data_IF_291854964240
#
_entry.id   IF_291854964240
#
_cell.length_a   1.000
_cell.length_b   1.000
_cell.length_c   1.000
_cell.angle_alpha   90.00
_cell.angle_beta   90.00
_cell.angle_gamma   90.00
#
_symmetry.space_group_name_H-M   'P 1'
#
loop_
_entity.id
_entity.type
_entity.pdbx_description
1 polymer ?
#
# COMPACT_ATOMS: atom_id res chain seq x y z
N UNK A 1 27.85 10.95 12.61
CA UNK A 1 26.30 9.76 12.56
C UNK A 1 25.31 10.79 11.86
N UNK A 2 24.73 10.23 10.99
CA UNK A 2 23.85 11.16 9.96
C UNK A 2 22.24 10.52 10.89
N UNK A 3 21.56 12.26 11.20
CA UNK A 3 20.52 11.56 11.72
C UNK A 3 19.83 10.79 10.73
N UNK A 4 18.69 10.19 11.14
CA UNK A 4 17.77 9.48 10.45
C UNK A 4 15.94 10.68 10.53
N UNK A 5 15.68 10.94 9.27
CA UNK A 5 14.56 11.58 8.65
C UNK A 5 13.46 11.04 9.50
N UNK A 6 12.31 11.81 9.77
CA UNK A 6 10.93 10.95 9.62
C UNK A 6 10.51 10.29 8.40
N UNK A 7 9.40 9.13 8.63
CA UNK A 7 9.18 8.15 7.19
C UNK A 7 10.03 7.21 7.03
N UNK A 8 9.70 6.50 6.11
CA UNK A 8 10.61 4.90 5.96
C UNK A 8 12.14 5.34 5.55
N UNK A 9 13.09 4.26 5.91
CA UNK A 9 14.51 4.00 5.61
C UNK A 9 14.26 4.38 4.42
N UNK A 10 15.89 5.25 3.77
CA UNK A 10 15.85 4.82 2.31
C UNK A 10 16.37 3.50 2.32
N UNK A 11 16.25 3.02 0.80
CA UNK A 11 16.85 2.19 0.50
C UNK A 11 17.98 1.55 0.70
N UNK A 12 19.34 1.84 0.51
CA UNK A 12 20.54 2.16 1.23
C UNK A 12 20.97 1.89 2.65
N UNK A 13 19.54 2.38 3.39
CA UNK A 13 19.65 2.50 4.75
C UNK A 13 19.22 0.95 5.37
N UNK A 14 18.13 0.27 4.49
CA UNK A 14 17.55 -0.86 4.68
C UNK A 14 18.56 -1.55 4.23
N UNK A 15 19.18 -2.31 3.15
CA UNK A 15 19.97 -2.72 2.65
C UNK A 15 21.26 -2.72 3.70
N UNK A 16 21.87 -1.47 4.50
CA UNK A 16 23.08 -1.59 5.11
C UNK A 16 22.44 -1.94 6.52
N UNK A 17 21.22 -1.77 7.53
CA UNK A 17 21.15 -1.74 8.79
C UNK A 17 19.96 -2.90 9.03
N UNK A 18 19.04 -3.42 8.01
CA UNK A 18 18.22 -4.41 8.36
C UNK A 18 18.29 -5.62 7.73
N UNK A 19 18.47 -5.16 6.04
CA UNK A 19 18.50 -7.20 5.34
C UNK A 19 20.12 -7.78 5.43
N UNK A 20 21.25 -7.01 6.24
CA UNK A 20 22.07 -7.82 6.89
C UNK A 20 21.97 -8.81 8.28
N UNK A 21 20.67 -8.15 8.85
CA UNK A 21 20.61 -8.95 10.09
C UNK A 21 19.37 -9.52 10.40
N UNK A 22 19.09 -10.62 9.26
CA UNK A 22 18.22 -11.67 8.89
C UNK A 22 17.85 -12.63 9.86
N UNK A 23 19.08 -13.23 11.02
CA UNK A 23 18.94 -14.34 11.22
C UNK A 23 19.27 -15.01 10.75
N UNK A 24 18.77 -16.56 11.42
CA UNK A 24 18.87 -17.71 10.40
C UNK A 24 19.03 -18.11 9.21
N UNK A 25 19.51 -18.57 8.38
CA UNK A 25 18.85 -19.01 7.45
C UNK A 25 18.03 -20.52 7.47
N UNK A 26 16.74 -20.74 6.76
CA UNK A 26 16.21 -21.84 7.32
C UNK A 26 15.50 -22.58 5.69
N UNK A 27 15.48 -23.98 5.13
CA UNK A 27 14.58 -24.28 4.67
C UNK A 27 13.55 -24.50 4.28
N UNK A 28 12.63 -23.81 4.94
CA UNK A 28 11.45 -23.68 5.06
C UNK A 28 10.70 -22.33 5.07
N UNK A 29 11.70 -21.39 5.04
CA UNK A 29 11.53 -20.12 4.60
C UNK A 29 11.96 -20.15 3.29
N UNK A 30 10.75 -19.29 2.67
CA UNK A 30 11.32 -19.47 0.78
C UNK A 30 11.96 -18.07 0.70
N UNK A 31 11.52 -16.91 0.97
CA UNK A 31 11.60 -15.40 0.80
C UNK A 31 12.85 -14.71 2.07
N UNK A 32 13.76 -13.75 0.88
CA UNK A 32 14.48 -13.06 2.24
C UNK A 32 13.73 -11.71 2.45
N UNK A 33 13.88 -11.06 2.74
CA UNK A 33 13.73 -9.21 3.36
C UNK A 33 14.31 -8.83 1.67
N UNK A 34 13.19 -7.85 1.24
CA UNK A 34 13.71 -6.96 -0.55
C UNK A 34 12.95 -6.28 -0.62
N UNK A 35 13.40 -5.28 -0.89
CA UNK A 35 12.83 -3.95 -1.66
C UNK A 35 11.96 -4.65 -2.45
N UNK A 36 10.37 -3.91 -2.39
CA UNK A 36 9.54 -4.29 -3.39
C UNK A 36 9.08 -5.67 -2.97
N UNK A 37 9.09 -6.18 -2.16
CA UNK A 37 8.76 -7.43 -1.53
C UNK A 37 7.36 -7.05 -0.27
N UNK A 38 6.08 -7.04 -0.37
CA UNK A 38 4.77 -6.99 0.55
C UNK A 38 4.79 -7.90 1.85
N UNK A 39 5.38 -9.36 1.31
CA UNK A 39 5.36 -10.73 2.05
C UNK A 39 6.21 -11.02 1.69
N UNK A 40 6.62 -11.62 3.51
CA UNK A 40 7.25 -13.15 3.77
C UNK A 40 6.67 -14.18 3.24
N UNK A 41 7.49 -15.24 3.12
CA UNK A 41 6.91 -16.27 2.83
C UNK A 41 7.38 -17.91 3.09
N UNK A 42 6.73 -18.95 3.97
CA UNK A 42 7.04 -20.33 4.38
C UNK A 42 6.56 -21.01 3.74
N UNK A 43 6.57 -22.33 4.16
CA UNK A 43 6.34 -23.43 3.89
C UNK A 43 5.17 -23.67 4.51
N UNK A 44 3.94 -23.88 4.52
CA UNK A 44 3.16 -25.23 5.06
C UNK A 44 3.14 -26.42 4.45
N UNK A 45 2.51 -26.90 4.93
CA UNK A 45 2.46 -28.32 4.69
C UNK A 45 1.92 -28.50 3.13
N UNK A 46 0.72 -28.11 2.71
CA UNK A 46 -0.14 -28.06 1.30
C UNK A 46 -0.18 -26.87 0.90
N UNK A 47 0.45 -25.87 1.46
CA UNK A 47 0.22 -24.51 0.98
C UNK A 47 1.29 -23.64 1.26
N UNK A 48 1.30 -22.39 0.94
CA UNK A 48 2.64 -21.49 1.35
C UNK A 48 1.38 -20.68 2.33
N UNK A 49 2.44 -20.10 3.25
CA UNK A 49 1.75 -18.97 4.14
C UNK A 49 2.66 -17.67 3.88
N UNK A 50 1.99 -16.79 3.78
CA UNK A 50 2.33 -15.13 3.65
C UNK A 50 2.08 -15.14 4.94
N UNK A 51 2.71 -13.61 5.22
CA UNK A 51 3.20 -13.18 6.27
C UNK A 51 3.23 -11.30 5.85
N UNK A 52 3.00 -10.23 6.46
CA UNK A 52 3.09 -9.24 6.17
C UNK A 52 3.08 -8.50 7.62
N UNK A 53 3.27 -7.44 8.17
CA UNK A 53 3.71 -6.15 9.26
C UNK A 53 3.84 -4.70 9.36
N UNK A 54 2.63 -4.19 9.08
CA UNK A 54 2.53 -2.83 9.30
C UNK A 54 1.83 -2.14 10.07
N UNK A 55 2.37 -1.02 10.95
CA UNK A 55 2.06 -0.16 12.05
C UNK A 55 1.35 1.16 10.95
N UNK A 56 0.48 1.34 11.89
CA UNK A 56 -0.12 2.97 11.76
C UNK A 56 -0.17 3.69 13.03
N UNK A 57 0.39 4.60 12.58
CA UNK A 57 1.18 6.14 13.65
C UNK A 57 -0.11 7.10 13.82
N UNK A 58 -0.78 7.12 12.13
CA UNK A 58 -1.95 8.74 12.24
C UNK A 58 -2.58 8.87 13.90
N UNK A 59 -3.50 10.04 14.21
CA UNK A 59 -3.76 10.53 14.39
C UNK A 59 -5.15 10.62 14.77
N UNK A 60 -6.16 9.36 13.24
CA UNK A 60 -7.54 8.93 12.97
C UNK A 60 -7.90 8.50 13.81
N UNK A 61 -9.67 9.02 14.03
CA UNK A 61 -10.51 7.75 14.76
C UNK A 61 -10.59 6.44 13.95
N UNK A 62 -10.15 6.34 12.55
CA UNK A 62 -10.27 4.99 12.13
C UNK A 62 -8.73 4.70 11.60
N UNK A 63 -7.91 4.79 12.83
CA UNK A 63 -6.69 3.83 12.71
C UNK A 63 -7.09 2.63 12.83
N UNK A 64 -7.95 2.02 13.45
CA UNK A 64 -8.28 0.06 13.57
C UNK A 64 -8.41 0.04 12.30
N UNK A 65 -9.47 0.28 11.19
CA UNK A 65 -10.14 0.02 10.48
C UNK A 65 -8.80 0.23 9.03
N UNK A 66 -8.26 1.13 8.93
CA UNK A 66 -7.07 1.35 8.35
C UNK A 66 -5.59 0.55 8.36
N UNK A 67 -5.30 -0.05 9.66
CA UNK A 67 -4.53 -0.93 10.14
C UNK A 67 -4.84 -1.93 9.10
N UNK A 68 -6.07 -2.62 9.71
CA UNK A 68 -6.10 -3.94 8.71
C UNK A 68 -6.42 -4.06 7.23
N UNK A 69 -6.95 -2.80 6.64
CA UNK A 69 -7.05 -2.25 5.20
C UNK A 69 -5.55 -2.86 4.31
N UNK A 70 -4.31 -1.76 5.43
CA UNK A 70 -2.83 -1.73 4.31
C UNK A 70 -2.53 -3.17 4.90
N UNK A 71 -2.40 -4.06 5.96
CA UNK A 71 -1.99 -5.30 5.62
C UNK A 71 -2.59 -6.25 4.79
N UNK A 72 -4.04 -6.51 5.28
CA UNK A 72 -5.10 -7.14 4.34
C UNK A 72 -4.20 -6.78 2.18
N UNK A 73 -4.30 -5.18 2.00
CA UNK A 73 -3.89 -5.40 0.64
C UNK A 73 -2.30 -5.74 0.27
N UNK A 74 -1.50 -5.96 1.83
CA UNK A 74 -0.20 -6.89 0.79
C UNK A 74 -0.31 -8.50 1.10
N UNK A 75 -1.22 -9.23 1.77
CA UNK A 75 -1.74 -10.32 1.38
C UNK A 75 -2.60 -10.59 0.19
N UNK A 76 -3.33 -9.55 -0.44
CA UNK A 76 -3.44 -9.92 -1.20
C UNK A 76 -2.75 -9.82 -2.52
N UNK A 77 -1.54 -8.83 -2.74
CA UNK A 77 -0.81 -8.52 -3.32
C UNK A 77 0.23 -9.34 -3.91
N UNK A 78 0.25 -10.59 -2.64
CA UNK A 78 0.86 -11.68 -2.71
C UNK A 78 0.33 -12.97 -3.49
N UNK A 79 -0.99 -12.47 -3.97
CA UNK A 79 -1.97 -13.40 -4.87
C UNK A 79 -2.78 -14.35 -3.08
N UNK A 80 -2.43 -14.27 -2.29
CA UNK A 80 -2.89 -14.68 -1.03
C UNK A 80 -4.42 -14.79 -0.37
N UNK A 81 -4.92 -15.36 -0.02
CA UNK A 81 -6.39 -15.17 0.69
C UNK A 81 -5.97 -14.78 2.34
N UNK A 82 -6.28 -13.50 3.03
CA UNK A 82 -6.34 -13.19 3.97
C UNK A 82 -6.89 -14.59 4.89
N UNK A 83 -6.37 -14.63 6.02
CA UNK A 83 -6.83 -15.43 7.34
C UNK A 83 -7.38 -14.97 8.56
N UNK A 84 -5.98 -14.73 9.01
CA UNK A 84 -5.85 -13.92 10.50
C UNK A 84 -5.19 -12.53 10.79
N UNK A 85 -5.25 -12.02 11.63
CA UNK A 85 -4.32 -11.26 12.23
C UNK A 85 -4.29 -11.08 13.76
N UNK A 86 -2.99 -10.83 14.18
CA UNK A 86 -2.30 -10.32 15.61
C UNK A 86 -1.92 -8.78 15.40
N UNK A 87 -2.80 -8.11 16.25
CA UNK A 87 -3.14 -7.23 16.69
C UNK A 87 -2.29 -6.14 18.30
N UNK A 88 -1.24 -5.61 18.30
CA UNK A 88 -0.59 -4.72 19.06
C UNK A 88 -1.11 -3.17 19.51
N UNK A 89 -1.66 -2.84 20.39
CA UNK A 89 -1.82 -1.53 20.43
C UNK A 89 -1.17 -0.65 21.34
N UNK A 90 0.20 0.02 21.22
CA UNK A 90 0.45 1.10 22.14
C UNK A 90 -0.13 2.58 22.43
N UNK A 91 -0.76 2.59 23.72
CA UNK A 91 -2.17 3.86 23.76
C UNK A 91 -0.89 4.85 24.59
N UNK A 92 -0.87 5.88 24.84
CA UNK A 92 -0.18 6.63 25.72
C UNK A 92 -0.64 6.86 27.00
N UNK A 93 -0.07 7.34 28.11
CA UNK A 93 -0.52 7.71 29.11
C UNK A 93 -1.43 8.40 29.48
N UNK A 94 -2.79 7.99 29.81
CA UNK A 94 -4.17 8.81 29.74
C UNK A 94 -4.87 8.65 28.94
N UNK A 95 -4.66 7.31 27.94
CA UNK A 95 -5.15 7.03 27.00
C UNK A 95 -6.79 6.56 27.95
N UNK A 96 -8.03 6.93 27.19
CA UNK A 96 -9.39 6.12 27.52
C UNK A 96 -9.71 4.90 27.30
N UNK A 97 -10.24 4.32 28.09
CA UNK A 97 -10.65 2.64 27.57
C UNK A 97 -11.76 2.61 26.15
N UNK A 98 -12.34 3.98 26.37
CA UNK A 98 -13.43 4.33 25.00
C UNK A 98 -12.23 4.22 23.49
N UNK A 99 -11.18 5.09 23.69
CA UNK A 99 -10.61 5.05 22.52
C UNK A 99 -10.00 3.66 21.96
N UNK A 100 -9.30 2.83 22.98
CA UNK A 100 -9.30 1.64 22.56
C UNK A 100 -10.43 0.72 22.31
N UNK A 101 -11.27 0.86 22.99
CA UNK A 101 -12.66 -0.19 22.37
C UNK A 101 -13.23 0.38 21.00
N UNK A 102 -12.95 1.59 20.83
CA UNK A 102 -13.13 1.96 19.56
C UNK A 102 -12.37 1.69 18.25
N UNK A 103 -11.01 1.81 18.94
CA UNK A 103 -10.15 1.10 17.97
C UNK A 103 -10.40 -0.64 17.42
N UNK A 104 -10.69 -1.32 18.93
CA UNK A 104 -10.37 -2.82 18.35
C UNK A 104 -12.05 -3.06 17.71
N UNK A 105 -13.02 -1.95 17.75
CA UNK A 105 -14.16 -2.04 17.27
C UNK A 105 -14.14 -2.53 15.73
N UNK A 106 -13.59 -0.87 15.35
CA UNK A 106 -13.19 -0.37 13.66
C UNK A 106 -12.15 -1.92 13.13
N UNK A 107 -10.74 -2.56 14.36
CA UNK A 107 -10.37 -3.55 13.62
C UNK A 107 -11.77 -5.03 12.59
N UNK A 108 -12.20 -4.76 14.53
CA UNK A 108 -12.85 -6.28 13.82
C UNK A 108 -14.04 -6.36 12.95
N UNK A 109 -15.16 -4.79 13.08
CA UNK A 109 -15.41 -4.97 11.99
C UNK A 109 -15.24 -4.63 10.54
N UNK A 110 -13.92 -4.33 10.35
CA UNK A 110 -13.19 -4.97 8.99
C UNK A 110 -12.83 -5.96 8.81
N UNK A 111 -12.70 -6.62 9.76
CA UNK A 111 -12.35 -8.45 9.72
C UNK A 111 -13.03 -9.07 9.42
N UNK A 112 -14.36 -8.62 10.12
CA UNK A 112 -15.99 -9.45 9.44
C UNK A 112 -15.99 -8.87 8.17
N UNK A 113 -15.88 -8.12 7.41
CA UNK A 113 -15.85 -7.56 6.46
C UNK A 113 -15.40 -8.91 5.20
N UNK A 114 -13.77 -9.00 5.79
CA UNK A 114 -12.84 -9.58 4.69
C UNK A 114 -12.92 -10.72 5.29
N UNK A 115 -13.90 -11.65 5.97
CA UNK A 115 -13.81 -12.83 6.44
C UNK A 115 -11.93 -13.23 7.54
N UNK A 116 -11.63 -12.63 8.09
CA UNK A 116 -10.14 -12.37 8.87
C UNK A 116 -10.50 -12.45 10.27
N UNK A 117 -9.97 -13.64 10.64
CA UNK A 117 -10.10 -14.18 12.20
C UNK A 117 -9.15 -13.15 13.43
N UNK A 118 -9.45 -12.28 14.29
CA UNK A 118 -8.04 -11.64 15.18
C UNK A 118 -8.20 -13.17 15.77
N UNK A 119 -6.74 -13.75 16.02
CA UNK A 119 -6.33 -14.38 16.77
C UNK A 119 -5.18 -14.31 18.05
N UNK A 120 -4.85 -12.97 18.06
CA UNK A 120 -4.16 -12.66 19.53
C UNK A 120 -3.86 -11.43 19.53
N UNK A 121 -2.63 -11.12 20.25
CA UNK A 121 -2.27 -9.40 20.19
C UNK A 121 -1.85 -9.20 21.65
N UNK A 122 -1.72 -7.89 21.60
CA UNK A 122 -1.24 -7.24 22.90
C UNK A 122 -1.44 -5.98 22.97
N UNK A 123 -2.19 -5.41 24.15
CA UNK A 123 -2.64 -4.52 24.77
C UNK A 123 -2.09 -3.22 25.92
N UNK A 124 -1.22 -2.74 25.67
CA UNK A 124 -0.41 -1.85 26.72
C UNK A 124 -0.60 -0.50 26.50
N UNK A 125 -0.65 0.25 27.92
CA UNK A 125 -0.21 1.75 28.15
C UNK A 125 0.67 2.16 28.82
N UNK A 126 1.45 2.97 27.62
CA UNK A 126 2.88 3.06 27.72
C UNK A 126 3.15 4.68 27.62
N UNK A 127 4.73 4.57 28.36
CA UNK A 127 5.12 6.26 28.18
C UNK A 127 6.34 6.51 27.02
N UNK A 128 6.19 4.84 26.27
CA UNK A 128 7.38 4.85 25.04
C UNK A 128 6.21 5.74 23.92
N UNK A 129 5.21 6.05 23.99
CA UNK A 129 4.38 6.65 22.90
C UNK A 129 3.41 8.26 23.51
N UNK A 130 3.47 8.81 22.20
CA UNK A 130 2.60 9.84 23.10
C UNK A 130 1.61 10.11 22.12
N UNK A 131 1.14 9.35 21.41
CA UNK A 131 -0.17 8.81 20.54
C UNK A 131 0.11 7.62 20.11
N UNK A 132 -1.45 6.90 20.07
CA UNK A 132 -1.80 5.49 19.56
C UNK A 132 -0.98 4.82 18.61
N UNK A 133 -0.65 3.64 18.97
CA UNK A 133 0.30 2.89 17.23
C UNK A 133 -0.31 1.78 17.74
N UNK A 134 -0.81 1.26 16.11
CA UNK A 134 -1.38 0.35 16.07
C UNK A 134 -0.87 -1.05 15.19
N UNK A 135 -0.36 -1.62 15.04
CA UNK A 135 0.82 -2.90 14.68
C UNK A 135 -0.33 -3.83 14.33
N UNK A 136 0.01 -4.32 12.74
CA UNK A 136 -1.19 -5.61 12.60
C UNK A 136 0.17 -6.75 11.92
N UNK A 137 -0.35 -7.85 12.63
CA UNK A 137 1.00 -8.82 11.56
C UNK A 137 -0.43 -9.76 10.86
N UNK A 138 -0.52 -9.68 9.70
CA UNK A 138 -1.82 -10.20 8.77
C UNK A 138 -0.63 -11.55 8.30
N UNK A 139 -1.84 -12.50 7.90
CA UNK A 139 -1.45 -13.72 7.44
C UNK A 139 -2.31 -14.07 6.39
N UNK A 140 -1.72 -14.77 5.45
CA UNK A 140 -2.24 -15.12 4.26
C UNK A 140 -2.01 -16.53 3.45
N UNK A 141 -3.12 -17.36 2.92
CA UNK A 141 -2.97 -18.62 2.54
C UNK A 141 -2.78 -18.71 1.00
N UNK A 142 -2.00 -18.76 0.60
CA UNK A 142 -1.42 -19.16 -1.13
C UNK A 142 -1.45 -20.55 -1.55
N UNK A 143 -1.83 -21.13 -2.39
CA UNK A 143 -2.01 -22.60 -2.91
C UNK A 143 -0.46 -22.80 -3.11
N UNK A 144 -0.07 -23.58 -3.18
CA UNK A 144 1.71 -24.36 -4.00
C UNK A 144 1.51 -24.19 -5.11
N UNK A 145 0.11 -24.74 -5.52
CA UNK A 145 -0.25 -24.21 -7.60
C UNK A 145 0.23 -23.25 -8.13
N UNK A 146 -0.83 -22.64 -7.35
CA UNK A 146 -0.78 -21.02 -7.74
C UNK A 146 0.59 -20.46 -7.41
N UNK A 147 0.99 -20.78 -6.50
CA UNK A 147 2.47 -19.87 -6.24
C UNK A 147 3.87 -20.57 -7.43
N UNK A 148 3.42 -21.85 -7.69
CA UNK A 148 4.45 -22.25 -8.92
C UNK A 148 3.97 -21.80 -9.97
N UNK A 149 2.95 -21.61 -10.43
CA UNK A 149 2.32 -20.85 -11.43
C UNK A 149 2.61 -19.46 -11.76
N UNK A 150 3.08 -18.42 -10.58
CA UNK A 150 3.58 -17.09 -11.32
C UNK A 150 4.63 -17.21 -12.13
N UNK A 151 4.50 -15.93 -13.16
CA UNK A 151 5.11 -15.81 -14.09
C UNK A 151 6.39 -14.81 -13.88
N UNK A 152 7.13 -15.28 -14.32
CA UNK A 152 8.65 -13.89 -14.28
C UNK A 152 8.10 -12.82 -15.26
N UNK A 153 8.30 -11.87 -14.62
CA UNK A 153 8.09 -9.95 -15.27
C UNK A 153 9.35 -10.15 -16.39
N UNK A 154 8.31 -9.96 -17.47
CA UNK A 154 8.93 -9.99 -18.72
C UNK A 154 9.29 -8.31 -19.09
N UNK A 155 9.96 -7.99 -20.32
CA UNK A 155 10.45 -7.06 -20.75
C UNK A 155 8.92 -6.94 -22.20
N UNK A 156 8.31 -5.77 -22.52
CA UNK A 156 6.99 -6.10 -22.66
C UNK A 156 5.55 -6.07 -22.41
N UNK A 157 5.78 -6.59 -21.32
CA UNK A 157 4.53 -6.55 -20.08
C UNK A 157 3.69 -5.65 -20.12
N UNK A 158 2.78 -5.73 -19.82
CA UNK A 158 1.93 -4.29 -19.91
C UNK A 158 1.93 -4.12 -18.20
N UNK A 159 1.48 -2.62 -17.82
CA UNK A 159 1.86 -2.22 -16.62
C UNK A 159 -0.06 -1.56 -16.32
N UNK A 160 -0.52 -1.94 -15.48
CA UNK A 160 -2.23 -1.56 -15.38
C UNK A 160 -1.84 -0.72 -13.66
N UNK A 161 -3.02 0.29 -13.55
CA UNK A 161 -3.43 0.53 -12.49
C UNK A 161 -4.43 0.60 -12.01
N UNK A 162 -5.26 -0.03 -10.63
CA UNK A 162 -6.80 0.26 -10.76
C UNK A 162 -6.56 1.16 -9.96
N UNK A 163 -8.08 1.37 -9.85
CA UNK A 163 -8.97 2.91 -9.39
C UNK A 163 -8.57 4.14 -9.76
N UNK A 164 -8.08 4.71 -8.49
CA UNK A 164 -7.29 6.10 -8.57
C UNK A 164 -6.25 6.07 -7.54
N UNK A 165 -5.19 6.99 -7.96
CA UNK A 165 -3.80 7.36 -7.03
C UNK A 165 -4.73 8.40 -5.58
N UNK A 166 -3.73 8.56 -4.65
CA UNK A 166 -3.76 9.25 -4.05
C UNK A 166 -4.97 9.80 -3.39
N UNK A 167 -5.77 8.17 -2.58
CA UNK A 167 -7.09 8.23 -2.75
C UNK A 167 -6.65 8.83 -0.71
N UNK A 168 -6.08 8.02 -0.19
CA UNK A 168 -5.83 8.03 1.27
C UNK A 168 -5.10 9.51 1.29
N UNK A 169 -4.31 9.94 0.82
CA UNK A 169 -3.08 10.81 1.13
C UNK A 169 -4.16 12.22 0.81
N UNK A 170 -5.32 12.44 -0.17
CA UNK A 170 -6.45 13.28 -0.84
C UNK A 170 -7.55 13.36 0.96
N UNK A 171 -7.67 12.05 1.20
CA UNK A 171 -8.85 11.90 2.27
C UNK A 171 -8.05 12.29 3.83
N UNK A 172 -6.91 12.01 3.99
CA UNK A 172 -5.87 12.59 5.33
C UNK A 172 -5.76 14.09 5.12
N UNK A 173 -5.37 14.92 4.07
CA UNK A 173 -4.94 16.26 4.04
C UNK A 173 -6.77 17.12 4.23
N UNK A 174 -7.39 16.19 3.60
CA UNK A 174 -8.79 17.02 3.14
C UNK A 174 -9.42 16.95 4.76
N UNK A 175 -9.17 15.63 6.00
CA UNK A 175 -9.69 15.35 6.97
C UNK A 175 -9.16 16.54 8.14
N UNK A 176 -7.49 16.42 8.00
CA UNK A 176 -6.69 17.51 8.93
C UNK A 176 -6.70 18.86 8.52
N UNK A 177 -7.01 19.75 7.23
CA UNK A 177 -7.13 20.64 6.42
C UNK A 177 -8.48 21.38 6.42
N UNK A 178 -9.74 20.64 6.77
CA UNK A 178 -11.14 21.20 6.85
C UNK A 178 -11.35 22.02 6.24
N UNK A 179 -11.27 23.06 7.80
CA UNK A 179 -11.88 24.50 7.57
C UNK A 179 -10.82 25.17 6.21
N UNK A 180 -9.45 24.93 5.98
CA UNK A 180 -8.98 25.86 4.78
C UNK A 180 -9.35 25.33 3.66
N UNK A 181 -9.79 24.48 3.24
CA UNK A 181 -10.08 23.36 2.33
C UNK A 181 -11.73 23.72 1.77
N UNK A 182 -12.78 24.06 3.12
CA UNK A 182 -13.95 24.81 2.69
C UNK A 182 -13.78 26.13 1.80
N UNK A 183 -13.04 26.72 1.11
CA UNK A 183 -12.79 27.81 0.52
C UNK A 183 -12.52 27.63 -0.98
N UNK A 184 -11.98 26.37 -1.10
CA UNK A 184 -11.42 25.43 -2.58
C UNK A 184 -12.53 23.99 -2.57
N UNK A 185 -12.98 23.41 -2.05
CA UNK A 185 -13.62 22.59 -2.08
C UNK A 185 -15.33 22.71 -1.84
N UNK A 186 -16.30 22.34 -2.25
CA UNK A 186 -17.89 22.14 -1.92
C UNK A 186 -17.47 21.04 -0.79
N UNK A 187 -19.00 21.35 0.01
CA UNK A 187 -19.70 20.51 1.05
C UNK A 187 -19.54 19.38 0.80
N UNK A 188 -20.43 18.57 -1.25
CA UNK A 188 -20.33 17.82 -1.56
C UNK A 188 -18.53 17.10 -1.59
N UNK A 189 -17.67 17.52 -2.24
CA UNK A 189 -16.14 17.25 -2.90
C UNK A 189 -16.20 16.90 -1.21
N UNK A 190 -16.03 17.84 0.05
CA UNK A 190 -15.46 17.51 1.13
C UNK A 190 -15.76 15.74 1.84
N UNK A 191 -17.74 15.52 1.69
CA UNK A 191 -17.59 14.29 2.09
C UNK A 191 -17.27 13.27 0.95
N UNK A 192 -17.46 13.62 -0.39
CA UNK A 192 -16.99 12.50 -1.12
C UNK A 192 -15.43 12.63 -0.83
N UNK A 193 -14.41 13.08 -0.88
CA UNK A 193 -12.85 13.19 -0.43
C UNK A 193 -12.99 11.83 1.26
N UNK A 194 -13.93 12.33 2.10
CA UNK A 194 -14.15 11.91 3.55
C UNK A 194 -13.99 9.90 3.17
N UNK A 195 -15.20 10.13 2.17
CA UNK A 195 -15.62 8.70 1.75
C UNK A 195 -14.93 8.34 1.20
N UNK A 196 -13.52 8.47 0.42
CA UNK A 196 -12.32 7.90 -0.20
C UNK A 196 -11.85 6.60 0.56
N UNK A 197 -12.21 6.55 1.47
CA UNK A 197 -11.90 5.58 2.99
C UNK A 197 -12.79 4.08 2.48
N UNK A 198 -13.40 4.25 1.80
CA UNK A 198 -14.10 2.93 1.26
C UNK A 198 -13.35 2.40 0.23
N UNK A 199 -12.59 3.14 -0.21
CA UNK A 199 -12.15 2.75 -1.72
C UNK A 199 -10.64 2.27 -1.22
N UNK A 200 -10.21 2.04 0.10
CA UNK A 200 -8.54 1.66 0.00
C UNK A 200 -7.89 0.52 0.39
N UNK A 201 -9.12 -0.73 0.26
CA UNK A 201 -8.86 -1.93 0.44
C UNK A 201 -8.73 -2.11 -1.84
N UNK A 202 -7.63 -3.24 -1.69
CA UNK A 202 -6.98 -3.65 -2.79
C UNK A 202 -7.77 -5.09 -2.77
N UNK A 203 -8.01 -6.01 -1.90
CA UNK A 203 -8.67 -7.31 -1.67
C UNK A 203 -9.36 -7.68 -2.88
N UNK A 204 -10.73 -6.94 -3.38
CA UNK A 204 -11.02 -7.22 -4.15
C UNK A 204 -10.41 -7.09 -5.48
N UNK A 205 -9.67 -6.05 -5.49
CA UNK A 205 -8.72 -5.91 -7.00
C UNK A 205 -8.29 -6.85 -7.16
N UNK A 206 -7.52 -7.74 -6.29
CA UNK A 206 -6.38 -9.11 -6.64
C UNK A 206 -7.43 -10.00 -7.06
N UNK A 207 -8.85 -10.01 -5.75
CA UNK A 207 -9.56 -11.45 -6.20
C UNK A 207 -10.10 -11.26 -7.82
N UNK A 208 -10.78 -10.51 -8.12
CA UNK A 208 -11.21 -10.08 -9.14
C UNK A 208 -9.80 -10.60 -10.55
N UNK A 209 -8.99 -10.66 -10.09
CA UNK A 209 -7.61 -10.93 -11.10
C UNK A 209 -7.21 -12.48 -10.85
N UNK A 210 -7.92 -13.25 -9.63
CA UNK A 210 -7.71 -14.62 -9.52
C UNK A 210 -7.29 -15.51 -10.41
N UNK A 211 -8.20 -15.41 -11.92
CA UNK A 211 -8.02 -16.19 -12.74
C UNK A 211 -7.23 -15.43 -14.31
N UNK A 212 -6.62 -14.85 -13.97
CA UNK A 212 -5.78 -14.09 -14.96
C UNK A 212 -4.44 -14.88 -14.63
N UNK A 213 -3.32 -14.30 -15.78
CA UNK A 213 -2.12 -14.82 -16.33
C UNK A 213 -1.40 -13.13 -15.52
N UNK A 214 -1.45 -13.00 -14.22
CA UNK A 214 -0.67 -12.13 -13.67
C UNK A 214 0.57 -12.26 -13.09
N UNK A 215 1.95 -11.53 -13.41
CA UNK A 215 3.11 -11.82 -13.06
C UNK A 215 3.46 -11.19 -12.14
N UNK A 216 2.82 -10.02 -11.25
CA UNK A 216 3.12 -9.00 -10.21
C UNK A 216 2.07 -8.55 -10.04
N UNK A 217 1.72 -8.20 -8.40
CA UNK A 217 0.60 -7.41 -7.79
C UNK A 217 1.41 -6.92 -6.83
N UNK A 218 1.54 -5.08 -6.75
CA UNK A 218 2.14 -4.68 -6.01
C UNK A 218 0.99 -3.41 -5.22
N UNK A 219 0.66 -2.79 -4.37
CA UNK A 219 -0.34 -2.24 -3.78
C UNK A 219 0.71 -0.57 -3.49
N UNK A 220 0.17 0.76 -3.95
CA UNK A 220 0.90 1.73 -3.71
C UNK A 220 0.49 2.64 -2.50
N UNK A 221 1.34 2.70 -1.88
CA UNK A 221 1.83 3.01 -0.21
C UNK A 221 2.04 4.44 -0.26
N UNK A 222 2.86 4.27 0.96
CA UNK A 222 3.74 5.79 1.04
C UNK A 222 4.94 5.59 0.35
N UNK A 223 4.90 6.51 -0.41
CA UNK A 223 5.73 7.15 -1.93
C UNK A 223 4.85 7.86 -2.92
N UNK A 224 3.90 7.17 -3.37
CA UNK A 224 3.02 7.12 -3.63
C UNK A 224 3.19 6.51 -5.08
N UNK A 225 2.22 6.66 -6.34
CA UNK A 225 3.06 5.85 -7.67
C UNK A 225 4.28 5.76 -7.72
N UNK A 226 4.79 6.84 -7.96
CA UNK A 226 6.33 6.52 -8.12
C UNK A 226 7.43 5.64 -7.47
N UNK A 227 6.71 5.89 -6.35
CA UNK A 227 7.53 5.16 -5.05
C UNK A 227 7.44 4.00 -5.21
N UNK A 228 6.21 3.23 -5.64
CA UNK A 228 5.51 1.72 -5.66
C UNK A 228 6.14 1.01 -6.99
N UNK A 229 6.08 2.08 -7.80
CA UNK A 229 6.41 1.85 -9.49
C UNK A 229 8.03 1.78 -9.30
N UNK A 230 8.99 2.65 -8.80
CA UNK A 230 10.24 1.77 -8.55
C UNK A 230 10.52 0.72 -7.47
N UNK A 231 9.87 0.63 -6.20
CA UNK A 231 9.94 -0.61 -5.27
C UNK A 231 10.08 -1.80 -6.36
N UNK A 232 8.46 -1.78 -6.89
CA UNK A 232 8.34 -2.88 -7.84
C UNK A 232 9.20 -3.26 -8.79
N UNK A 233 9.93 -2.39 -9.81
CA UNK A 233 10.76 -2.74 -10.67
C UNK A 233 12.12 -2.64 -10.47
N UNK A 234 12.88 -2.88 -9.09
CA UNK A 234 13.64 -2.82 -8.29
C UNK A 234 13.61 -4.22 -7.73
N UNK A 235 12.48 -4.80 -7.59
CA UNK A 235 12.12 -6.23 -7.20
C UNK A 235 12.16 -6.99 -8.00
N UNK A 236 12.15 -6.58 -9.65
CA UNK A 236 12.31 -7.89 -10.15
C UNK A 236 13.19 -7.51 -11.74
N UNK A 237 13.90 -6.36 -11.11
CA UNK A 237 15.08 -5.70 -11.77
C UNK A 237 14.83 -5.56 -13.01
N UNK A 238 13.79 -4.83 -13.49
CA UNK A 238 13.58 -4.31 -14.80
C UNK A 238 13.47 -2.92 -14.48
N UNK A 239 12.83 -2.16 -15.96
CA UNK A 239 12.60 -0.74 -16.19
C UNK A 239 11.03 -0.83 -16.38
N UNK A 240 10.83 0.68 -16.75
CA UNK A 240 9.33 0.52 -17.96
C UNK A 240 9.46 2.55 -18.23
N UNK A 241 8.45 2.26 -18.96
CA UNK A 241 7.95 3.66 -19.85
C UNK A 241 6.28 3.52 -19.09
N UNK A 242 5.91 4.89 -18.64
CA UNK A 242 4.69 4.82 -17.65
C UNK A 242 3.99 6.32 -18.53
N UNK A 243 3.38 6.01 -19.21
CA UNK A 243 2.37 7.31 -19.35
C UNK A 243 1.80 8.12 -18.66
N UNK A 244 2.18 9.56 -18.57
CA UNK A 244 1.77 10.37 -17.11
C UNK A 244 -0.08 10.33 -17.24
N UNK A 245 -0.49 10.35 -18.62
CA UNK A 245 -0.93 11.32 -19.24
C UNK A 245 -2.37 10.11 -18.83
N UNK A 246 -2.21 8.97 -18.90
CA UNK A 246 -3.18 7.43 -18.50
C UNK A 246 -3.13 7.21 -17.19
N UNK A 247 -2.66 7.89 -16.24
CA UNK A 247 -2.39 7.62 -14.53
C UNK A 247 -4.40 8.16 -14.48
N UNK A 248 -4.65 7.59 -13.72
CA UNK A 248 -5.82 7.76 -13.06
C UNK A 248 -5.24 8.64 -11.78
N UNK A 249 -6.38 10.13 -12.00
CA UNK A 249 -6.63 10.71 -10.70
C UNK A 249 -7.67 11.50 -10.34
N UNK A 250 -8.47 11.61 -9.00
CA UNK A 250 -9.63 12.37 -8.98
C UNK A 250 -9.18 13.79 -9.01
N UNK A 251 -10.73 14.19 -10.07
CA UNK A 251 -10.52 16.00 -9.90
C UNK A 251 -10.61 16.51 -8.29
N UNK A 252 -10.66 15.51 -7.18
CA UNK A 252 -10.85 16.52 -6.01
C UNK A 252 -9.34 15.91 -5.37
N UNK A 253 -8.96 14.89 -5.73
CA UNK A 253 -7.13 14.88 -5.20
C UNK A 253 -6.18 16.06 -6.45
N UNK A 254 -6.60 15.97 -7.93
CA UNK A 254 -6.01 17.20 -7.96
C UNK A 254 -6.21 18.48 -7.56
N UNK A 255 -7.42 19.10 -7.28
CA UNK A 255 -7.62 20.16 -6.84
C UNK A 255 -7.02 20.24 -5.09
N UNK A 256 -6.47 19.55 -4.83
CA UNK A 256 -6.02 19.49 -3.41
C UNK A 256 -4.82 19.40 -3.48
N UNK A 257 -3.91 18.48 -4.59
CA UNK A 257 -2.25 18.63 -4.84
C UNK A 257 -2.26 19.38 -5.36
N UNK A 258 -2.78 20.58 -6.20
CA UNK A 258 -2.58 22.13 -7.09
C UNK A 258 -2.13 23.30 -6.00
N UNK A 259 -3.32 23.18 -5.12
CA UNK A 259 -3.40 24.08 -3.60
C UNK A 259 -2.37 23.81 -3.16
N UNK A 260 -1.82 22.99 -2.45
CA UNK A 260 -0.12 22.53 -1.85
C UNK A 260 0.97 22.58 -2.58
N UNK A 261 0.50 22.82 -3.96
CA UNK A 261 2.32 22.66 -4.70
C UNK A 261 2.12 21.17 -4.51
N UNK A 262 2.06 20.38 -4.62
CA UNK A 262 2.13 18.69 -4.83
C UNK A 262 2.17 17.91 -5.68
N UNK A 263 2.95 16.76 -6.14
CA UNK A 263 2.59 16.38 -7.23
C UNK A 263 1.46 14.68 -7.16
N UNK A 264 0.70 14.65 -7.37
CA UNK A 264 -0.17 13.38 -6.80
C UNK A 264 0.59 12.41 -6.98
N UNK A 265 1.60 12.09 -7.94
CA UNK A 265 2.50 10.79 -8.00
C UNK A 265 2.68 10.05 -6.96
N UNK A 266 3.67 11.53 -5.82
CA UNK A 266 3.97 10.92 -4.44
C UNK A 266 3.67 11.38 -3.41
N UNK A 267 2.33 11.49 -3.61
CA UNK A 267 1.25 11.51 -2.41
C UNK A 267 0.90 9.90 -2.10
N UNK A 268 1.19 9.27 -0.70
CA UNK A 268 0.01 8.63 -0.41
C UNK A 268 -0.72 7.93 -0.88
N UNK A 269 -0.63 6.45 -0.90
CA UNK A 269 -2.04 6.32 -2.29
C UNK A 269 -2.56 4.57 -1.72
N UNK A 270 -3.11 3.96 -0.80
CA UNK A 270 -3.87 3.62 -0.19
C UNK A 270 -4.70 3.28 -1.41
N UNK A 271 -5.58 1.92 -1.54
CA UNK A 271 -6.71 2.13 -2.28
C UNK A 271 -6.04 1.89 -4.10
N UNK A 272 -4.96 2.14 -4.72
CA UNK A 272 -4.59 1.95 -5.47
C UNK A 272 -3.55 0.36 -6.12
N UNK A 273 -3.82 -0.56 -6.60
CA UNK A 273 -3.42 -1.63 -7.06
C UNK A 273 -1.91 -1.79 -8.43
N UNK A 274 -0.83 -1.59 -8.27
CA UNK A 274 -0.26 -2.14 -9.60
C UNK A 274 -0.26 -3.62 -10.38
N UNK A 275 -0.56 -3.60 -11.30
CA UNK A 275 -0.56 -4.98 -11.74
C UNK A 275 0.23 -5.21 -13.22
N UNK A 276 1.43 -6.24 -13.30
CA UNK A 276 1.87 -6.98 -14.14
C UNK A 276 1.42 -7.75 -14.81
N UNK A 277 1.34 -7.62 -17.09
CA UNK A 277 0.42 -8.60 -17.18
C UNK A 277 0.77 -8.66 -18.52
N UNK A 278 0.78 -10.22 -19.51
CA UNK A 278 0.89 -9.98 -20.73
C UNK A 278 -0.40 -9.67 -21.04
N UNK A 279 -1.47 -9.97 -20.43
CA UNK A 279 -3.15 -10.08 -20.82
C UNK A 279 -3.54 -9.00 -21.04
N UNK A 280 -4.58 -8.21 -21.97
CA UNK A 280 -5.43 -7.46 -21.68
C UNK A 280 -6.53 -7.55 -20.61
N UNK A 281 -6.38 -6.41 -19.64
CA UNK A 281 -7.43 -6.54 -18.87
C UNK A 281 -8.57 -5.41 -19.45
N UNK A 282 -9.49 -6.17 -19.22
CA UNK A 282 -10.76 -5.06 -19.50
C UNK A 282 -10.74 -3.44 -18.73
N UNK A 283 -11.23 -2.70 -19.25
CA UNK A 283 -11.42 -0.92 -18.31
C UNK A 283 -12.53 -1.53 -17.15
N UNK A 284 -12.87 -2.03 -17.02
CA UNK A 284 -14.12 -2.49 -15.42
C UNK A 284 -13.94 -4.06 -15.71
N UNK A 285 -13.60 -4.93 -14.42
CA UNK A 285 -13.76 -6.11 -13.92
C UNK A 285 -14.80 -5.71 -12.27
N UNK A 286 -16.16 -6.55 -12.28
CA UNK A 286 -16.69 -6.50 -10.76
C UNK A 286 -16.49 -5.10 -10.39
N UNK A 287 -17.14 -3.72 -11.55
CA UNK A 287 -16.97 -2.29 -10.68
C UNK A 287 -15.70 -1.67 -10.21
N UNK A 288 -14.54 -2.58 -10.77
CA UNK A 288 -12.94 -2.01 -10.40
C UNK A 288 -12.40 -1.73 -11.57
N UNK A 289 -12.39 -0.84 -11.66
CA UNK A 289 -11.72 -0.14 -13.00
C UNK A 289 -10.24 -0.16 -12.80
N UNK A 290 -9.15 -0.84 -14.18
CA UNK A 290 -8.07 -0.95 -14.68
C UNK A 290 -7.74 0.13 -15.87
N UNK A 291 -6.85 0.95 -15.47
CA UNK A 291 -6.19 1.59 -16.70
C UNK A 291 -4.39 0.90 -17.02
N UNK A 292 -4.25 0.87 -17.97
CA UNK A 292 -3.06 0.73 -18.41
C UNK A 292 -2.21 2.11 -18.74
N UNK A 293 -1.51 2.08 -17.55
CA UNK A 293 -0.17 3.23 -17.70
C UNK A 293 0.98 3.26 -18.28
N UNK A 294 1.34 2.15 -18.53
CA UNK A 294 2.72 1.64 -19.35
C UNK A 294 2.80 0.58 -19.65
N UNK A 295 4.58 0.22 -19.82
CA UNK A 295 5.04 -1.27 -20.16
C UNK A 295 6.18 -1.04 -19.38
N UNK A 296 6.65 -2.70 -18.89
CA UNK A 296 7.95 -3.43 -18.49
C UNK A 296 9.38 -2.94 -19.92
N UNK A 297 10.42 -2.43 -19.48
CA UNK A 297 11.08 -2.69 -20.33
C UNK A 297 12.11 -3.48 -19.63
N UNK A 298 13.64 -3.42 -19.94
CA UNK A 298 14.87 -4.29 -19.53
C UNK A 298 16.13 -3.18 -18.73
N UNK A 299 15.92 -1.92 -18.99
CA UNK A 299 16.69 -0.82 -18.49
C UNK A 299 15.51 0.64 -18.22
N UNK A 300 15.74 1.09 -17.69
CA UNK A 300 15.43 2.84 -17.89
C UNK A 300 14.09 2.47 -17.00
N UNK A 301 13.83 3.61 -15.66
CA UNK A 301 12.66 3.85 -15.19
C UNK A 301 12.48 5.38 -15.75
N UNK A 302 11.32 5.60 -16.45
CA UNK A 302 10.76 6.45 -16.97
C UNK A 302 9.42 7.08 -17.23
N UNK A 303 8.67 8.12 -17.14
CA UNK A 303 7.58 8.54 -17.70
C UNK A 303 7.67 9.74 -18.49
N UNK A 304 6.54 9.20 -19.31
CA UNK A 304 6.11 10.47 -20.03
C UNK A 304 4.94 11.57 -20.14
N UNK A 305 5.72 12.70 -19.91
CA UNK A 305 4.26 13.68 -19.33
C UNK A 305 4.82 14.85 -20.57
N UNK A 306 3.43 15.48 -21.53
CA UNK A 306 3.39 16.25 -22.61
C UNK A 306 4.72 15.70 -23.66
N UNK A 307 4.45 14.96 -23.80
CA UNK A 307 5.81 14.16 -25.35
C UNK A 307 7.12 14.32 -24.45
N UNK A 308 7.57 14.56 -23.35
CA UNK A 308 9.05 14.69 -22.90
C UNK A 308 9.12 13.74 -21.56
N UNK A 309 10.35 12.98 -21.79
CA UNK A 309 10.56 11.98 -21.04
C UNK A 309 11.11 12.54 -19.84
N UNK A 310 11.13 11.86 -18.58
CA UNK A 310 11.52 11.90 -17.10
C UNK A 310 12.13 10.65 -16.56
N UNK A 311 12.92 10.88 -15.81
CA UNK A 311 13.41 10.03 -14.84
C UNK A 311 12.49 9.74 -13.47
N UNK A 312 12.09 8.56 -13.43
CA UNK A 312 11.11 8.19 -12.23
C UNK A 312 12.49 8.07 -10.91
N UNK A 313 12.20 8.63 -10.27
CA UNK A 313 13.31 9.22 -8.55
C UNK A 313 13.14 8.10 -8.20
N UNK A 314 14.40 8.05 -7.08
CA UNK A 314 14.90 6.87 -6.01
C UNK A 314 13.51 7.82 -5.05
N UNK A 315 12.63 6.86 -4.46
CA UNK A 315 11.22 7.67 -3.35
C UNK A 315 12.21 8.05 -2.07
N UNK A 316 11.79 9.40 -1.87
CA UNK A 316 12.77 9.93 -1.08
C UNK A 316 11.44 9.95 0.32
N UNK A 317 10.64 10.80 0.20
CA UNK A 317 9.98 11.49 1.44
C UNK A 317 8.88 11.89 0.88
N UNK A 318 7.29 10.57 1.41
CA UNK A 318 6.08 11.09 0.93
C UNK A 318 5.44 12.52 0.86
N UNK A 319 5.23 13.10 0.09
CA UNK A 319 4.74 14.60 -0.36
C UNK A 319 3.27 14.83 1.05
N UNK A 320 2.93 13.98 1.12
CA UNK A 320 2.01 14.04 2.82
C UNK A 320 2.75 15.34 3.87
N UNK A 321 3.72 14.73 3.99
CA UNK A 321 4.82 15.63 5.51
C UNK A 321 5.45 16.90 4.83
N UNK A 322 4.80 16.99 3.52
CA UNK A 322 4.92 18.96 3.24
C UNK A 322 3.63 19.47 3.46
N UNK A 323 2.38 19.00 4.09
CA UNK A 323 1.20 19.61 4.25
C UNK A 323 1.22 18.95 5.68
N UNK A 324 1.15 18.05 6.27
CA UNK A 324 1.03 17.43 7.44
C UNK A 324 2.01 17.75 8.41
#
# INVERSE_FOLDING_TARGET
MSIIKSGKLSINQLEDIVFKNTGSDRDDVITKPFIGQDCGYFLGKDDIITVTTDPITATSNEMGRLAVIVNLNDIATSFATPMAITVTILAPIGARQEDIRLIMRDISDECIKNNVQIIGGHTEVTSAVNRPVVSITAFGRLQKIKYNNIQKVESGQKIYMSKSISLEGTMLIVKEKKKELENLLTQKEILKALNFYEQLSVVKDAYVLKDKNISLLHDVTEGGLFGAIYEMMKYCNKGCIINYNDISINKITRKVCDYYDIEPTNLISSGCMLIITDEILEEEIDGISFTQIGVVTDKDMIYIKEGKEYIIPEPESDAIYQVL
#
